data_IF_592349308955
#
_entry.id   IF_592349308955
#
_cell.length_a   1.000
_cell.length_b   1.000
_cell.length_c   1.000
_cell.angle_alpha   90.00
_cell.angle_beta   90.00
_cell.angle_gamma   90.00
#
_symmetry.space_group_name_H-M   'P 1'
#
loop_
_entity.id
_entity.type
_entity.pdbx_description
1 polymer ?
#
# COMPACT_ATOMS: atom_id res chain seq x y z
N UNK A 1 -15.37 -14.67 -8.79
CA UNK A 1 -16.41 -14.70 -7.86
C UNK A 1 -15.22 -13.64 -6.62
N UNK A 2 -16.27 -12.81 -5.90
CA UNK A 2 -16.06 -11.47 -5.55
C UNK A 2 -15.83 -12.06 -3.82
N UNK A 3 -15.04 -11.03 -3.06
CA UNK A 3 -15.59 -11.08 -1.87
C UNK A 3 -14.72 -9.63 -1.06
N UNK A 4 -16.08 -9.01 -0.21
CA UNK A 4 -15.96 -8.11 0.73
C UNK A 4 -15.67 -8.09 1.61
N UNK A 5 -14.90 -7.17 2.03
CA UNK A 5 -14.07 -7.28 3.52
C UNK A 5 -14.86 -6.36 4.25
N UNK A 6 -15.04 -6.63 5.83
CA UNK A 6 -15.93 -5.95 6.48
C UNK A 6 -14.91 -5.77 7.92
N UNK A 7 -14.50 -4.62 8.46
CA UNK A 7 -14.04 -4.45 9.60
C UNK A 7 -14.75 -3.56 11.07
N UNK A 8 -14.57 -3.46 11.46
CA UNK A 8 -15.91 -3.15 12.37
C UNK A 8 -14.82 -3.09 13.90
N UNK A 9 -15.14 -1.70 14.44
CA UNK A 9 -14.91 -1.01 15.35
C UNK A 9 -13.33 -0.60 15.23
N UNK A 10 -12.54 -0.09 16.62
CA UNK A 10 -11.09 0.51 15.98
C UNK A 10 -9.97 0.04 16.00
N UNK A 11 -9.99 -1.53 16.60
CA UNK A 11 -9.11 -2.52 16.38
C UNK A 11 -9.53 -3.45 15.10
N UNK A 12 -10.35 -3.09 14.69
CA UNK A 12 -10.95 -3.87 13.37
C UNK A 12 -10.37 -3.05 12.10
N UNK A 13 -10.24 -1.72 12.26
CA UNK A 13 -10.00 -0.56 11.82
C UNK A 13 -8.77 -0.63 11.30
N UNK A 14 -7.77 -0.61 12.38
CA UNK A 14 -6.05 -0.46 12.08
C UNK A 14 -5.77 -1.45 11.84
N UNK A 15 -6.25 -3.03 11.95
CA UNK A 15 -6.22 -4.04 10.74
C UNK A 15 -6.26 -3.91 9.72
N UNK A 16 -7.52 -3.51 9.25
CA UNK A 16 -7.89 -3.61 8.06
C UNK A 16 -7.11 -2.50 7.52
N UNK A 17 -5.96 -1.79 7.64
CA UNK A 17 -5.24 -0.67 6.79
C UNK A 17 -3.86 -1.22 6.97
N UNK A 18 -3.41 -1.92 7.78
CA UNK A 18 -2.55 -2.97 7.84
C UNK A 18 -2.73 -3.89 6.63
N UNK A 19 -4.00 -4.69 6.81
CA UNK A 19 -4.25 -5.76 5.58
C UNK A 19 -4.11 -5.20 4.13
N UNK A 20 -4.65 -3.87 3.62
CA UNK A 20 -5.38 -3.14 2.54
C UNK A 20 -3.97 -2.46 2.57
N UNK A 21 -2.56 -1.97 3.27
CA UNK A 21 -1.27 -2.19 3.17
C UNK A 21 -0.31 -2.89 2.37
N UNK A 22 -0.77 -4.16 3.04
CA UNK A 22 0.14 -5.21 2.26
C UNK A 22 -0.62 -5.90 1.48
N UNK A 23 -1.90 -6.03 1.03
CA UNK A 23 -2.29 -6.03 -0.16
C UNK A 23 -2.12 -5.39 -1.56
N UNK A 24 -2.03 -4.10 -1.30
CA UNK A 24 -1.24 -3.25 -2.13
C UNK A 24 -0.22 -3.17 -2.63
N UNK A 25 0.83 -3.31 -1.28
CA UNK A 25 2.57 -3.83 -1.91
C UNK A 25 2.30 -5.30 -2.80
N UNK A 26 1.54 -6.17 -2.24
CA UNK A 26 2.08 -7.13 -2.91
C UNK A 26 1.15 -7.35 -4.36
N UNK A 27 0.14 -6.90 -4.81
CA UNK A 27 -0.52 -6.17 -5.94
C UNK A 27 0.62 -5.12 -6.91
N UNK A 28 1.50 -4.48 -6.54
CA UNK A 28 1.78 -3.36 -7.04
C UNK A 28 1.28 -2.16 -7.15
N UNK A 29 -0.01 -1.62 -6.20
CA UNK A 29 -1.14 -1.35 -6.34
C UNK A 29 -0.47 0.19 -5.31
N UNK A 30 -0.28 1.50 -5.96
CA UNK A 30 0.10 2.61 -5.64
C UNK A 30 -1.08 2.89 -4.67
N UNK A 31 -0.12 4.64 -3.74
CA UNK A 31 -1.39 4.98 -2.99
C UNK A 31 -2.17 5.93 -3.75
N UNK A 32 -2.10 6.18 -4.60
CA UNK A 32 -3.07 6.52 -5.78
C UNK A 32 -4.17 5.89 -6.04
N UNK A 33 -4.14 4.33 -6.04
CA UNK A 33 -4.83 3.35 -6.48
C UNK A 33 -4.28 3.07 -7.92
N UNK A 34 -3.16 2.92 -8.76
CA UNK A 34 -2.71 2.53 -9.76
C UNK A 34 -1.76 1.22 -9.70
N UNK A 35 -2.03 0.32 -10.30
CA UNK A 35 -1.34 -0.58 -10.77
C UNK A 35 0.18 -0.13 -10.94
N UNK A 36 0.99 -0.21 -11.01
CA UNK A 36 2.32 0.40 -11.08
C UNK A 36 2.51 -0.82 -12.31
N UNK A 37 2.69 -0.61 -13.37
CA UNK A 37 3.43 -1.52 -14.54
C UNK A 37 4.83 -2.10 -14.11
N UNK A 38 5.00 -3.70 -14.13
CA UNK A 38 6.25 -4.29 -14.08
C UNK A 38 7.48 -3.91 -14.26
N UNK A 39 7.43 -2.66 -15.08
CA UNK A 39 8.35 -2.27 -15.92
C UNK A 39 9.31 -1.02 -14.65
N UNK A 40 8.71 -0.59 -13.96
CA UNK A 40 9.31 1.01 -12.86
C UNK A 40 9.64 0.22 -11.39
N UNK A 41 10.71 -0.47 -10.61
CA UNK A 41 11.35 -0.38 -9.98
C UNK A 41 10.99 0.30 -8.35
N UNK A 42 9.92 0.16 -7.47
CA UNK A 42 10.21 1.31 -6.77
C UNK A 42 11.34 1.37 -6.12
N UNK A 43 11.98 2.52 -6.25
CA UNK A 43 12.85 3.26 -5.55
C UNK A 43 12.84 3.55 -4.49
N UNK A 44 13.62 2.61 -3.81
CA UNK A 44 14.61 2.42 -2.63
C UNK A 44 14.86 4.42 -2.43
N UNK A 45 13.55 4.88 -1.44
CA UNK A 45 13.86 6.48 -1.30
C UNK A 45 14.83 6.66 -0.48
N UNK A 46 16.07 6.34 -0.49
CA UNK A 46 17.35 6.76 -0.17
C UNK A 46 16.94 8.56 0.05
N UNK A 47 16.66 8.65 1.51
CA UNK A 47 17.13 9.67 2.29
C UNK A 47 18.03 10.81 2.20
N UNK A 48 18.24 11.39 1.17
CA UNK A 48 19.40 12.19 1.03
C UNK A 48 19.16 13.80 1.72
N UNK A 49 19.60 14.11 3.09
CA UNK A 49 19.62 15.15 3.46
C UNK A 49 20.04 16.18 2.53
N UNK A 50 19.01 17.26 2.00
CA UNK A 50 19.30 18.39 1.44
C UNK A 50 20.24 19.49 2.06
N UNK A 51 21.58 19.24 2.38
CA UNK A 51 22.28 20.28 2.31
C UNK A 51 22.98 21.08 0.89
N UNK A 52 21.72 22.25 0.46
CA UNK A 52 21.78 23.18 -0.02
C UNK A 52 21.32 24.52 0.16
#
# INVERSE_FOLDING_TARGET
>A
RECISIHIGQAGAQIGNACWELYCLEHNIGKDGKVANEGSEPGIQNQRPENQ
#
